data_IF_181792216401
#
_entry.id   IF_181792216401
#
_cell.length_a   1.000
_cell.length_b   1.000
_cell.length_c   1.000
_cell.angle_alpha   90.00
_cell.angle_beta   90.00
_cell.angle_gamma   90.00
#
_symmetry.space_group_name_H-M   'P 1'
#
loop_
_entity.id
_entity.type
_entity.pdbx_description
1 polymer ?
#
# COMPACT_ATOMS: atom_id res chain seq x y z
N UNK A 1 37.04 -60.01 39.63
CA UNK A 1 37.13 -58.47 40.09
C UNK A 1 36.39 -57.90 38.69
N UNK A 2 35.13 -57.19 39.10
CA UNK A 2 34.57 -56.24 37.89
C UNK A 2 35.79 -54.92 38.13
N UNK A 3 35.30 -54.33 36.86
CA UNK A 3 34.25 -53.37 36.86
C UNK A 3 33.82 -53.40 35.51
N UNK A 4 32.96 -52.69 35.49
CA UNK A 4 31.62 -52.32 34.53
C UNK A 4 32.07 -51.05 34.39
N UNK A 5 31.52 -50.71 32.90
CA UNK A 5 31.88 -49.37 32.36
C UNK A 5 30.48 -48.89 31.34
N UNK A 6 29.88 -48.58 31.70
CA UNK A 6 28.60 -47.51 31.20
C UNK A 6 28.33 -47.10 29.59
N UNK A 7 27.27 -47.09 29.23
CA UNK A 7 26.29 -45.77 28.46
C UNK A 7 26.88 -45.44 27.18
N UNK A 8 26.66 -45.60 26.13
CA UNK A 8 26.23 -44.41 24.99
C UNK A 8 24.92 -43.94 24.76
N UNK A 9 23.66 -43.76 25.30
CA UNK A 9 22.90 -43.44 24.57
C UNK A 9 22.66 -42.41 23.40
N UNK A 10 22.19 -42.78 22.05
CA UNK A 10 21.84 -41.79 21.03
C UNK A 10 19.97 -41.17 21.05
N UNK A 11 19.61 -39.86 21.90
CA UNK A 11 18.18 -39.54 21.93
C UNK A 11 18.34 -38.62 20.64
N UNK A 12 17.71 -38.79 19.10
CA UNK A 12 17.70 -38.22 18.17
C UNK A 12 16.27 -37.20 18.94
N UNK A 13 16.53 -36.24 19.18
CA UNK A 13 16.47 -34.46 18.86
C UNK A 13 15.93 -34.35 18.46
N UNK A 14 15.07 -33.97 17.29
CA UNK A 14 14.56 -33.08 15.74
C UNK A 14 14.13 -31.59 16.54
N UNK A 15 15.02 -30.85 16.51
CA UNK A 15 14.72 -29.39 16.34
C UNK A 15 13.63 -29.26 15.43
N UNK A 16 12.27 -28.68 15.54
CA UNK A 16 11.45 -27.93 14.52
C UNK A 16 11.99 -26.73 14.75
N UNK A 17 12.58 -26.13 13.74
CA UNK A 17 12.52 -24.98 13.71
C UNK A 17 11.02 -24.01 13.12
N UNK A 18 10.18 -23.54 13.92
CA UNK A 18 9.46 -22.90 13.83
C UNK A 18 9.90 -21.35 13.15
N UNK A 19 10.38 -21.65 12.12
CA UNK A 19 10.12 -19.43 10.95
C UNK A 19 9.09 -19.57 11.44
N UNK A 20 8.57 -18.42 12.17
CA UNK A 20 7.34 -17.68 12.38
C UNK A 20 7.48 -16.64 10.75
N UNK A 21 7.13 -16.89 9.99
CA UNK A 21 6.99 -16.20 8.56
C UNK A 21 5.86 -15.22 9.35
N UNK A 22 6.78 -13.93 8.97
CA UNK A 22 5.98 -12.65 9.17
C UNK A 22 5.27 -12.98 7.65
N UNK A 23 3.94 -12.85 7.42
CA UNK A 23 3.30 -12.30 6.24
C UNK A 23 3.63 -10.67 6.04
N UNK A 24 4.77 -10.29 5.46
CA UNK A 24 4.20 -9.02 5.08
C UNK A 24 2.65 -8.67 4.39
N UNK A 25 1.94 -8.01 4.32
CA UNK A 25 0.59 -7.50 3.52
C UNK A 25 1.39 -6.75 2.11
N UNK A 26 0.78 -7.92 1.11
CA UNK A 26 0.98 -7.31 -0.09
C UNK A 26 -0.02 -6.44 -0.21
N UNK A 27 0.37 -5.54 -1.18
CA UNK A 27 -0.74 -5.07 -2.02
C UNK A 27 -1.78 -5.57 -3.31
N UNK A 28 -3.01 -5.15 -3.25
CA UNK A 28 -3.53 -5.37 -4.96
C UNK A 28 -4.38 -4.59 -5.33
N UNK A 29 -4.00 -4.07 -6.29
CA UNK A 29 -4.84 -3.12 -7.08
C UNK A 29 -6.37 -3.43 -7.09
N UNK A 30 -7.00 -2.14 -7.19
CA UNK A 30 -8.40 -1.98 -7.07
C UNK A 30 -9.21 -0.63 -7.34
N UNK A 31 -10.44 -1.04 -8.02
CA UNK A 31 -11.15 -0.18 -9.21
C UNK A 31 -11.75 1.01 -7.77
N UNK A 32 -12.14 2.14 -8.04
CA UNK A 32 -13.30 3.20 -7.42
C UNK A 32 -14.17 2.61 -6.75
N UNK A 33 -14.84 1.37 -7.55
CA UNK A 33 -16.14 0.82 -7.09
C UNK A 33 -15.86 -0.02 -6.01
N UNK A 34 -14.47 -0.32 -5.59
CA UNK A 34 -14.38 -1.35 -4.48
C UNK A 34 -14.53 -0.54 -3.05
N UNK A 35 -14.94 1.09 -2.91
CA UNK A 35 -15.09 1.75 -1.41
C UNK A 35 -16.49 1.88 -1.34
N UNK A 36 -16.58 1.91 -0.64
CA UNK A 36 -18.14 1.49 0.21
C UNK A 36 -18.71 3.17 -0.28
N UNK A 37 -19.78 3.61 0.20
CA UNK A 37 -20.36 5.19 0.10
C UNK A 37 -19.85 5.69 2.06
N UNK A 38 -19.94 4.53 2.56
CA UNK A 38 -19.50 5.19 4.08
C UNK A 38 -17.33 5.78 3.71
N UNK A 39 -16.73 4.93 2.89
CA UNK A 39 -15.54 5.50 2.95
C UNK A 39 -14.92 7.03 2.60
N UNK A 40 -14.35 7.41 3.11
CA UNK A 40 -13.75 8.51 3.50
C UNK A 40 -13.59 9.01 1.39
N UNK A 41 -14.02 10.24 1.37
CA UNK A 41 -13.57 11.37 0.23
C UNK A 41 -13.22 12.59 0.04
N UNK A 42 -11.76 12.60 -0.22
CA UNK A 42 -11.17 14.20 -0.40
C UNK A 42 -11.34 14.81 -1.88
N UNK A 43 -11.84 15.79 -2.30
CA UNK A 43 -11.98 16.44 -4.12
C UNK A 43 -11.14 17.68 -3.73
N UNK A 44 -10.53 18.21 -2.80
CA UNK A 44 -9.93 19.17 -2.70
C UNK A 44 -10.37 20.32 -3.09
N UNK A 45 -11.64 20.23 -2.92
CA UNK A 45 -12.82 21.11 -3.26
C UNK A 45 -13.30 22.18 -2.11
N UNK A 46 -12.16 21.48 -1.07
CA UNK A 46 -13.18 21.31 0.72
C UNK A 46 -12.57 23.45 0.91
N UNK A 47 -11.00 23.27 0.34
CA UNK A 47 -10.50 24.10 1.05
C UNK A 47 -10.12 25.34 -0.15
N UNK A 48 -9.81 26.17 0.24
CA UNK A 48 -9.39 27.33 -1.03
C UNK A 48 -8.11 27.18 -1.76
N UNK A 49 -8.03 27.24 -3.40
CA UNK A 49 -6.84 27.49 -3.75
C UNK A 49 -6.01 28.45 -2.98
N UNK A 50 -4.74 27.81 -3.03
CA UNK A 50 -3.42 27.79 -2.68
C UNK A 50 -2.87 27.19 -1.62
N UNK A 51 -3.79 26.52 -0.69
CA UNK A 51 -3.81 25.90 0.80
C UNK A 51 -2.89 25.38 0.33
N UNK A 52 -1.83 25.44 1.24
CA UNK A 52 -0.58 24.54 1.58
C UNK A 52 -0.47 23.47 2.49
N UNK A 53 0.17 21.73 1.95
CA UNK A 53 0.30 20.89 2.93
C UNK A 53 -1.38 21.18 4.21
N UNK A 54 -2.38 20.71 2.95
CA UNK A 54 -3.59 21.08 4.10
C UNK A 54 -3.75 19.53 4.77
N UNK A 55 -4.63 20.00 5.48
CA UNK A 55 -5.06 18.68 7.13
C UNK A 55 -6.30 18.51 7.13
N UNK A 56 -7.24 17.58 7.21
CA UNK A 56 -8.24 16.69 6.57
C UNK A 56 -9.15 17.08 7.87
N UNK A 57 -9.57 17.09 8.87
CA UNK A 57 -10.36 16.42 9.95
C UNK A 57 -11.34 15.83 8.88
N UNK A 58 -12.13 14.83 10.40
CA UNK A 58 -13.39 14.17 9.35
C UNK A 58 -14.36 14.75 8.65
N UNK A 59 -14.75 16.09 9.66
CA UNK A 59 -16.10 17.13 8.87
C UNK A 59 -15.64 17.49 8.24
N UNK A 60 -14.61 17.61 7.86
CA UNK A 60 -14.06 18.59 6.56
C UNK A 60 -14.33 17.50 5.24
N UNK A 61 -14.35 16.43 5.39
CA UNK A 61 -14.66 15.46 3.96
C UNK A 61 -16.15 14.73 4.14
N UNK A 62 -16.90 14.73 5.30
CA UNK A 62 -17.91 14.23 5.62
C UNK A 62 -17.79 12.84 6.19
N UNK A 63 -16.82 12.74 7.23
CA UNK A 63 -16.21 11.58 7.82
C UNK A 63 -17.08 11.09 9.39
N UNK A 64 -17.15 10.53 9.81
CA UNK A 64 -17.81 10.47 11.01
C UNK A 64 -16.47 10.65 12.32
N UNK A 65 -17.09 10.09 13.32
CA UNK A 65 -16.48 10.55 14.54
C UNK A 65 -14.70 9.98 14.36
N UNK A 66 -14.93 8.68 13.96
CA UNK A 66 -13.94 7.59 14.14
C UNK A 66 -13.23 7.40 12.72
N UNK A 67 -13.44 8.46 11.90
CA UNK A 67 -12.74 8.13 10.45
C UNK A 67 -11.24 9.64 11.01
N UNK A 68 -10.63 9.09 9.82
CA UNK A 68 -9.45 9.71 10.43
C UNK A 68 -8.96 11.03 10.12
N UNK A 69 -8.19 11.53 10.54
CA UNK A 69 -7.43 12.87 10.13
C UNK A 69 -6.47 12.58 9.24
N UNK A 70 -6.27 13.52 8.19
CA UNK A 70 -5.57 13.34 6.90
C UNK A 70 -4.79 14.56 6.54
N UNK A 71 -3.18 14.60 6.34
CA UNK A 71 -2.29 15.43 6.31
C UNK A 71 -1.46 15.34 5.04
N UNK A 72 -1.21 16.44 4.54
CA UNK A 72 -0.38 16.03 3.04
C UNK A 72 1.32 16.89 3.26
N UNK A 73 2.42 16.31 2.88
CA UNK A 73 3.40 17.00 2.38
C UNK A 73 3.75 16.40 1.49
N UNK A 74 5.40 16.80 0.98
CA UNK A 74 5.86 16.03 -0.07
C UNK A 74 6.81 15.17 -0.27
N UNK A 75 6.93 14.59 1.15
CA UNK A 75 7.66 13.32 1.85
C UNK A 75 7.84 12.96 3.23
N UNK A 76 7.76 12.04 3.74
CA UNK A 76 8.22 11.39 5.01
C UNK A 76 9.78 11.84 5.63
N UNK A 77 9.45 11.92 7.04
CA UNK A 77 10.89 12.03 7.39
C UNK A 77 11.79 10.79 7.22
N UNK A 78 13.16 11.01 6.80
CA UNK A 78 13.85 9.62 6.47
C UNK A 78 14.01 9.85 4.98
N UNK A 79 13.36 10.43 4.19
CA UNK A 79 13.35 10.37 2.80
C UNK A 79 13.80 11.84 2.34
N UNK A 80 14.20 12.20 1.07
CA UNK A 80 14.90 13.12 0.35
C UNK A 80 13.88 13.22 -1.30
N UNK A 81 14.77 14.52 -1.66
CA UNK A 81 14.91 14.34 -3.33
C UNK A 81 15.74 13.63 -3.92
N UNK A 82 15.85 12.77 -4.56
CA UNK A 82 16.49 12.28 -5.79
C UNK A 82 17.36 12.93 -6.29
N UNK A 83 19.04 12.96 -6.73
CA UNK A 83 19.72 13.33 -8.09
C UNK A 83 19.83 12.69 -9.15
N UNK A 84 20.35 13.46 -10.52
CA UNK A 84 20.23 12.79 -11.40
C UNK A 84 20.70 10.74 -11.80
N UNK A 85 22.00 10.40 -10.67
CA UNK A 85 22.13 9.35 -10.39
C UNK A 85 21.19 8.28 -9.37
N UNK A 86 20.47 8.74 -8.92
CA UNK A 86 19.50 8.24 -8.08
C UNK A 86 17.76 7.99 -8.76
N UNK A 87 17.18 8.78 -9.52
CA UNK A 87 15.81 8.72 -10.14
C UNK A 87 16.36 8.48 -11.66
N UNK A 88 15.02 7.37 -11.96
CA UNK A 88 14.94 7.24 -13.25
C UNK A 88 15.17 7.58 -14.19
N UNK A 89 15.60 7.58 -15.61
CA UNK A 89 15.93 8.37 -16.51
C UNK A 89 14.68 9.15 -17.47
N UNK A 90 14.65 10.37 -17.52
CA UNK A 90 13.68 11.41 -17.70
C UNK A 90 12.52 11.37 -16.71
N UNK A 91 12.53 10.94 -15.25
CA UNK A 91 11.85 11.61 -14.23
C UNK A 91 12.36 12.92 -13.81
N UNK A 92 11.26 14.14 -13.42
CA UNK A 92 11.39 14.98 -12.63
C UNK A 92 12.24 14.91 -11.32
N UNK A 93 13.48 15.28 -10.78
CA UNK A 93 14.39 15.42 -10.06
C UNK A 93 13.21 15.67 -8.60
N UNK A 94 12.70 16.91 -8.79
CA UNK A 94 11.71 17.43 -7.84
C UNK A 94 10.39 16.44 -7.42
N UNK A 95 9.99 15.25 -8.22
CA UNK A 95 9.29 14.35 -8.78
C UNK A 95 9.61 12.96 -7.59
N UNK A 96 10.67 12.70 -7.70
CA UNK A 96 11.88 11.34 -7.71
C UNK A 96 11.71 11.98 -5.90
N UNK A 97 11.53 10.70 -5.33
CA UNK A 97 11.56 10.68 -4.14
C UNK A 97 12.49 9.53 -3.71
N UNK A 98 13.56 9.43 -2.54
CA UNK A 98 14.49 8.41 -2.29
C UNK A 98 14.56 8.30 -0.77
N UNK A 99 15.16 7.30 -0.47
CA UNK A 99 15.62 7.08 1.23
C UNK A 99 13.91 6.20 1.53
N UNK A 100 14.23 5.76 2.91
CA UNK A 100 13.22 4.94 3.66
C UNK A 100 12.94 6.03 4.66
N UNK A 101 11.83 5.85 4.90
CA UNK A 101 10.88 6.51 5.94
C UNK A 101 11.35 6.07 7.42
N UNK A 102 11.41 6.76 8.48
CA UNK A 102 11.66 6.11 9.74
C UNK A 102 10.45 5.77 10.02
N UNK A 103 9.98 4.93 11.44
CA UNK A 103 8.63 4.91 12.50
C UNK A 103 9.06 6.07 13.33
N UNK A 104 8.35 6.53 13.85
CA UNK A 104 7.00 6.65 13.80
C UNK A 104 6.31 6.97 12.39
N UNK A 105 5.65 6.60 11.10
CA UNK A 105 5.88 7.66 10.14
C UNK A 105 5.11 8.78 10.35
N UNK A 106 5.88 10.29 9.90
CA UNK A 106 6.03 11.28 9.58
C UNK A 106 5.88 11.93 8.61
N UNK A 107 5.78 13.32 8.60
CA UNK A 107 5.57 14.51 7.64
C UNK A 107 6.38 15.32 7.68
N UNK A 108 7.77 14.96 6.39
CA UNK A 108 8.84 15.85 7.32
C UNK A 108 8.94 17.38 6.57
N UNK A 109 8.90 18.55 7.49
CA UNK A 109 8.41 19.58 8.07
C UNK A 109 9.39 20.59 6.46
N UNK A 110 10.52 20.02 6.18
CA UNK A 110 11.43 20.28 5.55
C UNK A 110 11.04 19.72 3.74
N UNK A 111 10.05 18.99 4.13
CA UNK A 111 9.65 18.70 2.53
C UNK A 111 9.27 19.67 1.64
N UNK A 112 9.23 19.95 0.39
CA UNK A 112 8.61 20.76 -0.80
C UNK A 112 7.15 20.23 -0.59
N UNK A 113 6.21 21.61 -0.55
CA UNK A 113 5.43 22.24 -0.17
C UNK A 113 4.47 21.16 -1.36
N UNK A 114 3.34 20.76 -0.77
CA UNK A 114 1.86 20.45 -1.92
C UNK A 114 0.66 21.53 -1.51
N UNK A 115 0.08 21.86 -2.92
CA UNK A 115 -1.19 23.09 -2.18
C UNK A 115 -1.82 22.56 -3.24
N UNK A 116 -3.21 22.80 -3.24
CA UNK A 116 -4.61 23.11 -3.96
C UNK A 116 -4.02 23.87 -5.41
N UNK A 117 -4.48 23.82 -6.69
CA UNK A 117 -4.64 24.39 -7.27
C UNK A 117 -5.56 24.21 -8.29
N UNK A 118 -5.74 24.97 -9.95
CA UNK A 118 -6.66 24.25 -10.75
C UNK A 118 -5.70 23.94 -11.57
N UNK A 119 -6.35 23.17 -11.93
CA UNK A 119 -5.65 22.17 -13.56
C UNK A 119 -6.74 21.94 -14.69
N UNK A 120 -6.59 22.67 -15.70
CA UNK A 120 -7.50 22.62 -16.44
C UNK A 120 -7.08 21.77 -17.59
N UNK A 121 -6.68 20.41 -17.53
CA UNK A 121 -6.46 19.11 -17.90
C UNK A 121 -7.62 17.85 -17.00
N UNK A 122 -7.81 18.13 -15.44
CA UNK A 122 -8.13 17.87 -15.29
C UNK A 122 -10.08 18.04 -14.89
N UNK A 123 -11.24 17.69 -15.27
CA UNK A 123 -12.46 17.99 -15.63
C UNK A 123 -13.22 18.61 -14.15
N UNK A 124 -12.50 17.77 -12.52
CA UNK A 124 -13.03 17.71 -11.19
C UNK A 124 -11.99 19.01 -10.62
N UNK A 125 -10.98 19.95 -11.59
CA UNK A 125 -10.52 20.49 -10.87
C UNK A 125 -11.31 21.68 -9.59
N UNK A 126 -10.91 22.03 -8.44
CA UNK A 126 -8.70 21.77 -7.84
C UNK A 126 -8.48 20.53 -7.73
N UNK A 127 -7.48 20.81 -8.02
CA UNK A 127 -6.35 18.93 -7.60
C UNK A 127 -5.00 19.72 -6.56
N UNK A 128 -4.88 18.60 -5.53
CA UNK A 128 -3.64 18.84 -4.91
C UNK A 128 -2.15 18.40 -5.99
N UNK A 129 -1.84 19.46 -6.02
CA UNK A 129 0.34 18.99 -6.41
C UNK A 129 1.06 19.53 -5.36
N UNK A 130 2.28 18.55 -5.96
CA UNK A 130 3.55 19.09 -5.31
C UNK A 130 4.16 19.96 -5.69
N UNK A 131 5.24 20.58 -5.20
CA UNK A 131 5.77 21.53 -5.87
C UNK A 131 7.08 21.30 -6.67
N UNK A 132 7.80 21.65 -7.61
CA UNK A 132 7.00 22.52 -8.46
C UNK A 132 5.92 21.77 -9.10
N UNK A 133 4.92 23.22 -9.24
CA UNK A 133 3.63 22.92 -9.56
C UNK A 133 3.53 21.37 -10.99
N UNK A 134 2.63 20.28 -10.67
CA UNK A 134 2.51 19.17 -11.29
C UNK A 134 3.88 18.65 -11.45
N UNK A 135 4.84 18.84 -10.59
CA UNK A 135 5.94 17.96 -10.63
C UNK A 135 6.91 17.73 -9.59
N UNK A 136 6.25 17.84 -8.38
CA UNK A 136 6.36 17.65 -6.81
C UNK A 136 5.66 16.57 -6.16
N UNK A 137 6.33 15.68 -5.42
CA UNK A 137 5.99 14.36 -5.24
C UNK A 137 4.83 14.91 -4.05
N UNK A 138 3.92 14.12 -3.59
CA UNK A 138 2.60 14.81 -2.86
C UNK A 138 3.05 13.17 -2.24
N UNK A 139 2.37 12.75 -0.58
CA UNK A 139 2.75 12.34 0.56
C UNK A 139 1.68 12.39 1.74
N UNK A 140 0.85 11.14 1.46
CA UNK A 140 -0.22 11.31 2.59
C UNK A 140 -0.07 10.62 3.79
N UNK A 141 -0.57 11.40 5.03
CA UNK A 141 -0.19 10.63 6.63
C UNK A 141 -1.90 10.32 6.91
N UNK A 142 -2.36 9.22 7.06
CA UNK A 142 -3.49 9.24 8.49
C UNK A 142 -2.70 8.92 9.57
N UNK A 143 -4.00 9.61 10.56
CA UNK A 143 -3.71 9.50 11.65
C UNK A 143 -3.84 8.24 12.23
N UNK A 144 -4.82 7.17 11.60
CA UNK A 144 -5.36 6.18 11.95
C UNK A 144 -4.86 5.32 10.70
N UNK A 145 -4.42 3.98 10.91
CA UNK A 145 -4.18 2.98 9.67
C UNK A 145 -5.41 2.37 9.52
N UNK A 146 -5.24 2.19 7.81
CA UNK A 146 -6.15 1.96 6.75
C UNK A 146 -6.34 0.82 5.97
N UNK A 147 -7.58 0.31 5.51
CA UNK A 147 -7.49 -0.74 4.67
C UNK A 147 -6.71 -0.64 3.56
N UNK A 148 -6.86 0.23 2.83
CA UNK A 148 -6.82 0.96 1.05
C UNK A 148 -7.16 2.14 0.94
N UNK A 149 -6.88 2.53 -0.19
CA UNK A 149 -6.62 3.94 -0.78
C UNK A 149 -6.67 4.24 -2.02
N UNK A 150 -7.74 4.82 -2.98
CA UNK A 150 -6.95 5.08 -3.91
C UNK A 150 -7.08 7.16 -4.57
N UNK A 151 -7.13 7.37 -5.84
CA UNK A 151 -6.83 8.70 -5.88
C UNK A 151 -6.94 8.97 -7.30
N UNK A 152 -7.70 9.81 -8.17
CA UNK A 152 -7.79 10.38 -9.52
C UNK A 152 -5.70 10.79 -10.03
N UNK A 153 -4.99 10.35 -10.44
CA UNK A 153 -4.20 10.95 -11.18
C UNK A 153 -3.21 10.90 -12.50
N UNK A 154 -2.78 12.33 -12.50
CA UNK A 154 -2.89 12.71 -13.92
C UNK A 154 -2.93 14.34 -13.87
N UNK A 155 -2.74 14.61 -15.25
CA UNK A 155 -2.93 13.83 -16.68
C UNK A 155 -1.65 13.14 -16.92
N UNK A 156 -1.16 11.69 -17.12
CA UNK A 156 -0.70 11.28 -17.57
C UNK A 156 0.09 11.28 -18.79
N UNK A 157 1.37 11.57 -19.48
CA UNK A 157 2.02 11.07 -20.78
C UNK A 157 2.70 10.24 -21.17
N UNK A 158 2.87 9.04 -20.46
CA UNK A 158 3.47 7.98 -19.95
C UNK A 158 2.72 7.06 -19.18
N UNK A 159 3.12 5.62 -19.96
CA UNK A 159 2.71 4.50 -18.19
C UNK A 159 3.84 4.47 -17.89
N UNK A 160 3.60 4.00 -16.55
CA UNK A 160 4.37 3.23 -15.31
C UNK A 160 5.58 4.91 -15.06
N UNK A 161 4.75 5.92 -15.12
CA UNK A 161 6.05 6.81 -14.79
C UNK A 161 5.72 7.44 -13.60
N UNK A 162 4.56 6.62 -13.18
CA UNK A 162 4.36 7.42 -11.45
C UNK A 162 3.75 5.71 -10.67
N UNK A 163 3.77 6.28 -9.50
CA UNK A 163 3.27 5.53 -8.58
C UNK A 163 2.64 6.00 -7.70
N UNK A 164 1.59 5.22 -6.97
CA UNK A 164 1.61 5.22 -5.59
C UNK A 164 2.07 4.19 -4.36
N UNK A 165 2.66 4.60 -3.64
CA UNK A 165 3.41 3.48 -2.66
C UNK A 165 3.24 3.55 -1.14
N UNK A 166 2.48 2.40 -1.02
CA UNK A 166 2.08 2.29 0.71
C UNK A 166 3.32 2.06 1.67
N UNK A 167 2.75 3.06 2.86
CA UNK A 167 3.80 2.35 3.62
C UNK A 167 2.60 2.12 5.21
N UNK A 168 4.02 1.27 6.21
CA UNK A 168 2.81 0.51 7.41
C UNK A 168 3.20 2.27 8.21
N UNK A 169 2.83 2.19 9.31
CA UNK A 169 3.72 3.03 10.95
C UNK A 169 4.40 2.95 11.24
N UNK A 170 5.42 2.15 10.34
CA UNK A 170 7.00 1.77 11.14
C UNK A 170 7.73 2.60 10.05
N UNK A 171 7.32 2.80 9.09
CA UNK A 171 8.28 3.48 7.52
C UNK A 171 8.02 2.07 6.47
N UNK A 172 8.16 0.88 6.80
CA UNK A 172 8.18 -0.40 5.95
C UNK A 172 7.45 -0.16 5.09
N UNK A 173 7.27 -0.32 3.40
CA UNK A 173 6.91 -0.65 2.55
C UNK A 173 5.97 -1.99 1.99
N UNK A 174 4.93 -1.48 2.14
CA UNK A 174 3.72 -2.65 1.69
C UNK A 174 3.94 -3.22 0.88
N UNK A 175 3.46 -2.10 -0.33
CA UNK A 175 3.35 -2.27 -1.64
C UNK A 175 3.19 -0.88 -2.66
N UNK A 176 3.14 -1.15 -3.97
CA UNK A 176 2.74 0.21 -4.84
C UNK A 176 1.90 -0.34 -5.68
N UNK A 177 1.45 0.30 -6.64
CA UNK A 177 0.47 0.76 -7.93
C UNK A 177 1.20 1.46 -9.12
N UNK A 178 1.81 1.25 -9.90
CA UNK A 178 2.04 2.05 -11.07
C UNK A 178 1.01 2.50 -12.56
N UNK A 179 1.43 3.78 -12.82
CA UNK A 179 0.11 4.17 -13.66
C UNK A 179 0.10 3.50 -14.93
N UNK A 180 -0.78 2.75 -15.39
CA UNK A 180 -1.25 1.35 -16.08
C UNK A 180 -1.59 2.35 -18.10
N UNK A 181 -2.50 3.54 -17.70
CA UNK A 181 -2.63 4.22 -18.74
C UNK A 181 -2.24 5.69 -18.64
N UNK A 182 -2.86 6.02 -19.64
CA UNK A 182 -2.24 7.54 -19.58
C UNK A 182 -3.46 8.43 -19.49
N UNK A 183 -3.39 9.65 -19.46
CA UNK A 183 -4.65 10.84 -18.67
C UNK A 183 -4.85 10.61 -17.52
N UNK A 184 -6.30 10.56 -17.02
CA UNK A 184 -6.37 11.09 -15.83
C UNK A 184 -6.74 9.26 -15.41
N UNK A 185 -6.16 8.95 -14.40
CA UNK A 185 -6.25 7.31 -14.20
C UNK A 185 -6.55 7.17 -12.49
N UNK A 186 -7.55 6.56 -12.20
CA UNK A 186 -8.40 6.04 -11.10
C UNK A 186 -6.86 4.83 -10.43
N UNK A 187 -6.26 5.48 -9.36
CA UNK A 187 -4.93 4.66 -8.64
C UNK A 187 -5.53 4.03 -7.55
N UNK A 188 -5.96 2.58 -7.65
CA UNK A 188 -6.38 2.23 -5.90
C UNK A 188 -5.27 1.20 -5.62
N UNK A 189 -5.48 0.84 -4.35
CA UNK A 189 -4.54 -0.17 -3.46
C UNK A 189 -5.17 -0.09 -2.42
N UNK A 190 -4.96 -1.72 -1.91
CA UNK A 190 -5.47 -2.21 -0.99
C UNK A 190 -5.06 -3.78 -0.12
N UNK A 191 -4.81 -3.88 1.31
CA UNK A 191 -3.88 -4.89 1.61
C UNK A 191 -4.53 -5.74 1.12
N UNK A 192 -3.99 -6.99 0.80
CA UNK A 192 -4.37 -8.63 -0.13
C UNK A 192 -4.99 -9.23 1.40
N UNK A 193 -5.19 -8.72 2.44
CA UNK A 193 -5.75 -9.77 3.98
C UNK A 193 -6.79 -8.62 4.26
N UNK A 194 -7.15 -7.29 3.45
CA UNK A 194 -7.88 -6.60 4.25
C UNK A 194 -7.88 -6.01 5.41
N UNK A 195 -6.32 -5.85 5.88
CA UNK A 195 -5.74 -5.60 7.54
C UNK A 195 -5.52 -3.67 7.61
N UNK A 196 -6.02 -3.34 8.15
CA UNK A 196 -5.91 -1.70 8.20
C UNK A 196 -4.28 -1.32 8.42
N UNK A 197 -3.72 -1.77 7.93
CA UNK A 197 -1.78 -1.74 8.15
C UNK A 197 -1.62 -0.50 7.26
N UNK A 198 -2.63 0.51 6.52
CA UNK A 198 -1.50 1.56 5.41
C UNK A 198 -2.16 2.78 6.65
N UNK A 199 -0.65 3.47 6.78
CA UNK A 199 -0.47 4.74 7.66
C UNK A 199 -0.27 5.96 6.83
N UNK A 200 0.53 5.24 5.98
CA UNK A 200 0.57 6.61 4.95
C UNK A 200 1.12 6.18 3.25
N UNK A 201 0.87 7.48 2.08
CA UNK A 201 1.49 6.95 0.70
C UNK A 201 2.39 8.36 0.30
N UNK A 202 2.63 7.64 -0.62
CA UNK A 202 3.58 8.73 -1.32
C UNK A 202 3.28 8.48 -2.92
N UNK A 203 2.91 9.37 -3.48
CA UNK A 203 2.39 9.37 -5.11
C UNK A 203 3.77 10.38 -5.95
N UNK A 204 4.67 9.27 -6.17
CA UNK A 204 5.78 10.03 -6.52
C UNK A 204 6.24 9.90 -8.24
N UNK A 205 7.41 10.10 -8.74
CA UNK A 205 8.09 9.66 -10.02
C UNK A 205 9.00 8.43 -9.69
N UNK A 206 8.00 7.17 -10.44
CA UNK A 206 9.20 6.06 -10.48
C UNK A 206 9.86 6.07 -12.25
N UNK A 207 9.30 6.58 -12.87
CA UNK A 207 9.86 6.71 -14.25
C UNK A 207 9.29 8.33 -15.12
N UNK A 208 9.70 8.25 -16.36
CA UNK A 208 9.30 9.10 -17.03
C UNK A 208 8.24 9.65 -16.68
N UNK A 209 7.80 10.94 -16.60
CA UNK A 209 6.06 11.87 -16.85
C UNK A 209 6.35 13.30 -17.11
N UNK A 210 6.57 13.35 -18.92
CA UNK A 210 6.22 14.47 -19.44
C UNK A 210 5.55 15.61 -18.60
N UNK A 211 4.11 15.73 -18.59
CA UNK A 211 3.01 16.18 -18.36
C UNK A 211 3.66 16.58 -16.84
N UNK A 212 4.34 15.87 -15.88
CA UNK A 212 3.71 15.68 -14.29
C UNK A 212 2.39 15.03 -13.94
N UNK A 213 2.12 15.54 -12.62
CA UNK A 213 1.06 14.93 -12.14
C UNK A 213 0.75 15.97 -11.06
N UNK A 214 -0.94 15.41 -10.74
CA UNK A 214 -1.52 15.93 -9.67
C UNK A 214 -2.04 14.55 -8.96
N UNK A 215 -3.40 15.04 -8.14
CA UNK A 215 -4.28 14.04 -7.60
C UNK A 215 -5.34 14.93 -7.17
N UNK A 216 -6.55 13.87 -7.33
CA UNK A 216 -7.91 14.51 -6.80
C UNK A 216 -8.50 13.28 -6.58
N UNK A 217 -9.72 13.38 -6.13
CA UNK A 217 -10.89 12.22 -5.42
C UNK A 217 -9.83 11.13 -4.79
N UNK A 218 -9.55 11.56 -3.49
CA UNK A 218 -8.86 11.21 -3.22
C UNK A 218 -10.09 10.06 -1.82
N UNK A 219 -9.67 8.68 -2.42
CA UNK A 219 -10.52 7.91 -1.23
C UNK A 219 -10.00 6.73 -0.66
N UNK A 220 -10.50 6.61 0.81
CA UNK A 220 -9.59 5.51 1.61
C UNK A 220 -10.93 5.24 2.77
N UNK A 221 -10.57 3.94 2.76
CA UNK A 221 -11.19 3.46 4.33
C UNK A 221 -10.85 2.21 5.18
N UNK A 222 -11.08 1.86 6.10
CA UNK A 222 -11.33 0.94 6.56
C UNK A 222 -11.53 -0.41 5.95
N UNK A 223 -11.20 -1.69 6.65
CA UNK A 223 -11.50 -3.01 6.21
C UNK A 223 -13.11 -3.25 6.06
N UNK A 224 -14.21 -2.80 6.88
CA UNK A 224 -15.26 -2.99 6.65
C UNK A 224 -15.73 -1.70 5.49
N UNK A 225 -14.86 -0.93 5.11
CA UNK A 225 -15.48 0.66 3.77
C UNK A 225 -14.73 0.29 2.54
N UNK A 226 -13.95 -1.56 2.66
CA UNK A 226 -13.86 -1.39 1.04
C UNK A 226 -13.94 -3.07 0.27
N UNK A 227 -14.47 -3.11 -0.33
CA UNK A 227 -14.43 -5.06 -1.37
C UNK A 227 -13.84 -5.14 -1.71
N UNK A 228 -13.09 -5.52 -0.73
CA UNK A 228 -11.26 -6.48 -1.26
C UNK A 228 -11.90 -7.69 -2.06
N UNK A 229 -11.21 -7.86 -3.34
CA UNK A 229 -11.54 -8.76 -4.45
C UNK A 229 -10.95 -9.98 -3.68
N UNK A 230 -11.64 -11.36 -3.72
CA UNK A 230 -11.27 -12.31 -3.35
C UNK A 230 -10.20 -12.77 -4.31
N UNK A 231 -8.68 -13.47 -3.25
CA UNK A 231 -7.33 -13.75 -4.08
C UNK A 231 -7.84 -14.71 -4.99
N UNK A 232 -7.53 -14.59 -6.08
CA UNK A 232 -7.79 -16.47 -6.73
C UNK A 232 -6.48 -16.91 -6.70
N UNK A 233 -6.21 -17.52 -5.67
CA UNK A 233 -4.68 -18.48 -5.52
C UNK A 233 -4.43 -19.72 -4.68
N UNK A 234 -5.16 -19.39 -3.65
CA UNK A 234 -5.48 -20.70 -2.59
C UNK A 234 -5.74 -21.97 -3.11
N UNK A 235 -4.69 -22.69 -3.62
CA UNK A 235 -5.25 -24.06 -3.68
C UNK A 235 -5.54 -24.72 -2.61
N UNK A 236 -6.97 -25.57 -2.48
CA UNK A 236 -7.59 -25.88 -0.95
C UNK A 236 -6.05 -26.86 -0.56
N UNK A 237 -5.84 -26.51 0.67
CA UNK A 237 -4.79 -27.14 1.13
C UNK A 237 -4.82 -28.32 1.19
N UNK A 238 -3.31 -29.24 0.71
CA UNK A 238 -3.24 -30.77 0.48
C UNK A 238 -3.82 -31.05 1.50
N UNK A 239 -4.46 -30.85 2.71
CA UNK A 239 -5.19 -31.85 3.53
C UNK A 239 -6.13 -32.08 3.04
N UNK A 240 -6.88 -32.13 1.84
CA UNK A 240 -8.22 -32.45 1.11
C UNK A 240 -7.66 -33.73 0.46
N UNK A 241 -6.68 -33.34 -0.53
CA UNK A 241 -5.73 -34.47 -1.15
C UNK A 241 -4.86 -35.58 -0.34
N UNK A 242 -4.69 -35.12 1.05
CA UNK A 242 -4.01 -35.92 2.00
C UNK A 242 -5.60 -36.89 2.78
N UNK A 243 -6.40 -36.03 3.17
CA UNK A 243 -7.83 -36.89 3.72
C UNK A 243 -8.04 -37.46 2.76
N UNK A 244 -8.19 -37.63 0.86
CA UNK A 244 -8.52 -38.60 0.10
C UNK A 244 -7.89 -39.44 -0.17
N UNK A 245 -6.72 -39.39 -0.10
CA UNK A 245 -5.73 -40.22 0.01
C UNK A 245 -5.39 -41.21 0.74
N UNK A 246 -5.48 -40.49 1.96
CA UNK A 246 -5.80 -41.45 3.64
C UNK A 246 -7.46 -42.27 3.47
N UNK A 247 -7.87 -41.97 3.14
CA UNK A 247 -9.28 -42.58 3.10
C UNK A 247 -9.42 -43.50 2.13
N UNK A 248 -8.66 -43.44 0.80
CA UNK A 248 -8.56 -44.64 -0.43
C UNK A 248 -7.29 -45.60 0.18
N UNK A 249 -6.41 -45.17 0.97
CA UNK A 249 -5.52 -45.75 1.65
C UNK A 249 -6.39 -46.95 2.79
N UNK A 250 -7.10 -46.68 3.46
CA UNK A 250 -7.63 -47.24 4.41
C UNK A 250 -8.67 -48.26 3.98
N UNK A 251 -9.30 -47.83 2.71
CA UNK A 251 -10.46 -48.30 2.19
C UNK A 251 -9.34 -49.89 1.21
N UNK A 252 -8.36 -49.97 1.11
CA UNK A 252 -7.81 -50.62 0.10
C UNK A 252 -6.96 -51.54 1.33
N UNK A 253 -6.41 -51.34 2.35
CA UNK A 253 -6.43 -51.85 3.82
C UNK A 253 -7.25 -53.22 3.96
N UNK A 254 -8.54 -53.00 3.96
CA UNK A 254 -9.41 -53.21 4.89
C UNK A 254 -10.00 -54.37 3.47
N UNK A 255 -9.61 -53.94 2.41
CA UNK A 255 -10.12 -55.61 1.41
C UNK A 255 -8.57 -56.70 1.62
N UNK A 256 -7.42 -56.51 1.66
CA UNK A 256 -6.26 -57.51 2.19
C UNK A 256 -6.91 -58.18 3.14
N UNK A 257 -7.47 -57.84 3.81
CA UNK A 257 -7.65 -59.17 5.49
C UNK A 257 -8.98 -59.46 4.95
N UNK A 258 -9.48 -59.75 4.18
CA UNK A 258 -11.14 -60.42 3.87
C UNK A 258 -10.25 -61.27 2.35
N UNK A 259 -9.24 -61.51 2.07
CA UNK A 259 -8.90 -62.76 0.64
C UNK A 259 -7.82 -63.87 1.96
#
# INVERSE_FOLDING_TARGET
MSPTTNMLKAVSAAIALTAASVASADVIRIDETAFTPDAGLITFSEYSLGTVNPTYNPADYGGGADAPVVSFGGYFTGQSLGGAGDCPAGAALSGCVIGTPTGPLSLDPSSPNTFITNDGANPTSPVLSGSPTFNGAITILFDTDIAGVGLDGGYFDAIGGTAITAFDRDGNIIGQVTNEGMGIEFLGLVTEDGANAIAGLQFSLVGSEPAGFAIDNLRFGTADQIDVPPVAGVPEPGTLALLGLGLAGFGLSRRKKQA
#
